data_IF_281051120739
#
_entry.id   IF_281051120739
#
_cell.length_a   1.000
_cell.length_b   1.000
_cell.length_c   1.000
_cell.angle_alpha   90.00
_cell.angle_beta   90.00
_cell.angle_gamma   90.00
#
_symmetry.space_group_name_H-M   'P 1'
#
loop_
_entity.id
_entity.type
_entity.pdbx_description
1 polymer ?
#
# COMPACT_ATOMS: atom_id res chain seq x y z
N UNK A 1 -24.71 -8.65 10.04
CA UNK A 1 -25.73 -9.28 11.56
C UNK A 1 -25.92 -10.68 10.50
N UNK A 2 -25.01 -12.01 11.67
CA UNK A 2 -25.74 -12.91 11.38
C UNK A 2 -27.73 -13.00 11.77
N UNK A 3 -27.85 -14.78 11.41
CA UNK A 3 -29.25 -14.89 11.67
C UNK A 3 -29.47 -14.96 13.38
N UNK A 4 -28.30 -14.82 13.71
CA UNK A 4 -28.61 -14.79 15.62
C UNK A 4 -28.87 -13.02 16.20
N UNK A 5 -28.33 -12.12 15.16
CA UNK A 5 -28.05 -10.58 15.83
C UNK A 5 -26.83 -10.18 15.88
N UNK A 6 -25.83 -10.89 16.02
CA UNK A 6 -24.88 -10.72 16.00
C UNK A 6 -23.76 -9.95 14.99
N UNK A 7 -23.11 -9.14 14.78
CA UNK A 7 -22.21 -8.08 14.36
C UNK A 7 -21.53 -8.94 13.46
N UNK A 8 -21.09 -9.87 12.79
CA UNK A 8 -20.25 -10.70 11.67
C UNK A 8 -19.00 -9.93 11.57
N UNK A 9 -19.36 -8.35 11.52
CA UNK A 9 -18.07 -7.71 10.63
C UNK A 9 -18.07 -6.46 11.09
N UNK A 10 -17.25 -6.00 12.18
CA UNK A 10 -17.31 -4.79 12.76
C UNK A 10 -16.85 -3.28 11.65
N UNK A 11 -16.79 -2.32 11.04
CA UNK A 11 -15.48 -1.47 10.96
C UNK A 11 -15.50 0.01 11.93
N UNK A 12 -14.84 0.29 12.05
CA UNK A 12 -13.83 2.11 12.55
C UNK A 12 -13.24 2.57 11.41
N UNK A 13 -13.64 3.47 11.19
CA UNK A 13 -12.64 4.71 10.73
C UNK A 13 -12.22 5.76 11.52
N UNK A 14 -10.95 6.05 11.27
CA UNK A 14 -10.24 7.40 11.55
C UNK A 14 -10.00 7.91 10.71
N UNK A 15 -10.09 9.48 10.66
CA UNK A 15 -9.98 10.48 10.22
C UNK A 15 -8.89 11.37 9.95
N UNK A 16 -8.19 11.87 9.43
CA UNK A 16 -7.36 13.38 9.52
C UNK A 16 -8.09 14.50 9.76
N UNK A 17 -7.58 15.81 10.01
CA UNK A 17 -8.25 16.92 10.12
C UNK A 17 -8.76 17.26 8.48
N UNK A 18 -8.31 16.54 7.31
CA UNK A 18 -8.73 17.25 6.14
C UNK A 18 -9.65 16.30 5.75
N UNK A 19 -10.02 15.05 6.72
CA UNK A 19 -11.13 14.16 6.03
C UNK A 19 -11.02 12.89 5.54
N UNK A 20 -9.47 12.82 5.64
CA UNK A 20 -9.01 11.01 4.59
C UNK A 20 -8.76 10.06 5.89
N UNK A 21 -9.37 9.29 5.42
CA UNK A 21 -9.03 7.71 6.29
C UNK A 21 -7.51 7.71 6.79
N UNK A 22 -7.53 7.49 7.36
CA UNK A 22 -5.86 7.17 8.27
C UNK A 22 -5.56 5.58 8.84
N UNK A 23 -7.12 5.28 9.57
CA UNK A 23 -7.23 4.06 9.38
C UNK A 23 -8.29 3.10 9.72
N UNK A 24 -8.28 2.00 8.92
CA UNK A 24 -9.60 0.84 8.92
C UNK A 24 -9.31 -0.16 9.88
N UNK A 25 -9.91 -0.12 11.48
CA UNK A 25 -10.20 -1.63 12.01
C UNK A 25 -11.61 -2.29 11.81
N UNK A 26 -11.16 -4.01 11.61
CA UNK A 26 -12.34 -4.71 11.17
C UNK A 26 -11.67 -5.76 12.52
N UNK A 27 -12.59 -7.09 12.38
CA UNK A 27 -12.20 -8.49 13.43
C UNK A 27 -11.35 -9.04 12.56
N UNK A 28 -10.63 -8.33 11.81
CA UNK A 28 -9.39 -9.06 11.13
C UNK A 28 -7.84 -8.15 11.07
N UNK A 29 -8.08 -6.90 12.09
CA UNK A 29 -6.99 -6.10 12.27
C UNK A 29 -7.60 -4.70 11.81
N UNK A 30 -6.25 -4.37 12.23
CA UNK A 30 -6.45 -2.26 11.62
C UNK A 30 -5.42 -2.40 10.15
N UNK A 31 -5.93 -1.73 8.84
CA UNK A 31 -5.15 -1.48 8.12
C UNK A 31 -5.19 0.45 8.53
N UNK A 32 -3.56 0.91 8.12
CA UNK A 32 -3.49 2.32 8.76
C UNK A 32 -2.94 2.69 6.57
N UNK A 33 -3.16 4.25 6.71
CA UNK A 33 -3.09 5.35 5.48
C UNK A 33 -2.18 6.20 5.91
N UNK A 34 -0.83 6.87 5.33
CA UNK A 34 -0.23 7.51 5.36
C UNK A 34 -0.40 8.58 3.76
N UNK A 35 -0.80 10.10 4.32
CA UNK A 35 -0.99 10.95 3.12
C UNK A 35 0.29 11.84 2.83
N UNK A 36 0.65 12.32 1.56
CA UNK A 36 1.40 13.48 1.83
C UNK A 36 0.75 14.87 1.53
N UNK A 37 1.27 16.12 1.17
CA UNK A 37 0.80 17.12 1.39
C UNK A 37 -0.12 17.38 0.57
N UNK A 38 -0.63 16.78 -0.79
CA UNK A 38 -1.02 16.83 -1.60
C UNK A 38 -2.39 15.82 -1.14
N UNK A 39 -2.74 15.47 -0.43
CA UNK A 39 -3.91 13.86 -0.06
C UNK A 39 -3.48 12.93 -0.96
N UNK A 40 -2.40 12.94 -1.40
CA UNK A 40 -1.93 11.23 -2.28
C UNK A 40 -1.89 10.42 -1.13
N UNK A 41 -2.26 9.39 -1.44
CA UNK A 41 -1.78 8.25 -0.95
C UNK A 41 -0.54 7.26 -0.90
N UNK A 42 0.23 7.62 0.20
CA UNK A 42 2.14 7.35 -0.07
C UNK A 42 2.34 6.21 0.97
N UNK A 43 1.74 5.55 1.65
CA UNK A 43 1.82 4.09 2.54
C UNK A 43 0.12 3.61 2.66
N UNK A 44 0.25 2.17 2.84
CA UNK A 44 -0.85 1.63 3.01
C UNK A 44 -0.06 0.29 4.25
N UNK A 45 -0.25 0.26 5.32
CA UNK A 45 0.10 -0.73 6.32
C UNK A 45 -0.96 -2.02 6.38
N UNK A 46 -0.80 -3.04 5.95
CA UNK A 46 -2.06 -4.21 6.21
C UNK A 46 -1.75 -4.96 7.64
N UNK A 47 -2.80 -5.99 7.89
CA UNK A 47 -3.10 -6.36 9.54
C UNK A 47 -1.47 -7.75 9.54
N UNK A 48 -1.31 -8.05 7.92
CA UNK A 48 -0.89 -9.43 8.13
C UNK A 48 0.84 -8.76 7.13
N UNK A 49 1.30 -7.78 7.83
CA UNK A 49 2.16 -6.65 7.76
C UNK A 49 3.12 -6.46 6.24
N UNK A 50 1.91 -6.69 5.61
CA UNK A 50 2.28 -5.90 4.18
C UNK A 50 2.08 -4.43 4.24
N UNK A 51 3.46 -4.08 3.56
CA UNK A 51 3.23 -2.58 3.17
C UNK A 51 2.77 -1.85 1.90
N UNK A 52 2.70 -1.41 1.78
CA UNK A 52 2.78 -0.87 0.57
C UNK A 52 2.96 0.80 0.41
N UNK A 53 4.19 1.10 -0.59
CA UNK A 53 4.42 2.71 -0.50
C UNK A 53 4.27 2.81 -2.11
N UNK A 54 3.96 4.54 -2.41
CA UNK A 54 3.16 5.23 -3.96
C UNK A 54 4.44 6.03 -3.94
N UNK A 55 4.70 6.34 -4.99
CA UNK A 55 5.75 7.64 -5.19
C UNK A 55 4.59 8.15 -6.87
N UNK A 56 4.19 9.51 -6.67
CA UNK A 56 3.80 10.60 -7.93
C UNK A 56 4.76 11.42 -8.47
N UNK A 57 4.39 12.11 -9.43
CA UNK A 57 4.48 12.88 -10.11
C UNK A 57 4.02 14.38 -9.55
N UNK A 58 4.59 15.13 -10.29
CA UNK A 58 4.23 17.12 -9.67
C UNK A 58 2.44 16.55 -10.21
N UNK A 59 1.71 16.21 -11.55
CA UNK A 59 0.73 16.30 -11.79
C UNK A 59 0.01 15.02 -10.64
N UNK A 60 0.29 14.20 -10.28
CA UNK A 60 -0.11 13.06 -9.63
C UNK A 60 -0.57 11.70 -10.21
N UNK A 61 0.29 11.45 -11.53
CA UNK A 61 0.28 10.29 -12.00
C UNK A 61 1.41 9.39 -10.95
N UNK A 62 1.02 8.18 -10.53
CA UNK A 62 1.23 7.36 -9.29
C UNK A 62 2.61 6.84 -10.44
N UNK A 63 3.90 6.99 -10.21
CA UNK A 63 5.27 6.44 -10.73
C UNK A 63 5.61 5.22 -10.16
N UNK A 64 5.53 5.00 -9.11
CA UNK A 64 5.87 3.69 -8.10
C UNK A 64 4.58 3.07 -7.38
N UNK A 65 4.87 2.08 -7.40
CA UNK A 65 4.25 0.59 -6.27
C UNK A 65 5.07 0.00 -5.56
N UNK A 66 5.52 -0.06 -4.86
CA UNK A 66 6.21 -0.61 -3.74
C UNK A 66 5.49 -1.96 -2.80
N UNK A 67 5.48 -3.04 -3.03
CA UNK A 67 4.89 -3.68 -1.88
C UNK A 67 5.11 -4.70 -1.29
N UNK A 68 5.58 -4.65 -0.30
CA UNK A 68 6.51 -5.59 0.66
C UNK A 68 5.65 -6.21 1.99
N UNK A 69 5.94 -7.78 1.55
CA UNK A 69 5.46 -8.30 2.74
C UNK A 69 6.33 -10.05 3.06
N UNK A 70 6.57 -10.34 4.16
CA UNK A 70 7.39 -11.14 4.57
C UNK A 70 9.07 -10.84 4.31
N UNK A 71 9.33 -9.49 3.70
CA UNK A 71 10.80 -9.68 3.41
C UNK A 71 10.84 -9.81 1.39
N UNK A 72 9.94 -10.17 1.13
CA UNK A 72 9.71 -9.96 -0.29
C UNK A 72 9.17 -8.78 -0.66
N UNK A 73 10.25 -8.29 -1.96
CA UNK A 73 9.64 -6.81 -2.50
C UNK A 73 9.02 -6.89 -3.69
N UNK A 74 7.69 -6.07 -3.76
CA UNK A 74 7.27 -6.23 -5.63
C UNK A 74 7.21 -4.75 -5.84
N UNK A 75 7.97 -4.40 -6.90
CA UNK A 75 7.98 -2.85 -7.12
C UNK A 75 7.25 -2.74 -8.98
N UNK A 76 6.15 -2.37 -8.92
CA UNK A 76 5.64 -2.30 -10.06
C UNK A 76 5.94 -0.60 -10.67
N UNK A 77 6.25 -0.37 -11.84
CA UNK A 77 7.13 1.36 -12.35
C UNK A 77 5.50 1.69 -13.27
N UNK A 78 5.42 2.74 -13.37
CA UNK A 78 4.55 2.71 -14.57
C UNK A 78 5.09 4.14 -15.30
N UNK A 79 4.52 4.21 -16.49
CA UNK A 79 5.17 5.40 -17.34
C UNK A 79 4.23 6.04 -18.25
N UNK A 80 3.90 7.40 -18.36
CA UNK A 80 3.03 7.92 -19.01
C UNK A 80 3.26 8.77 -19.80
N UNK A 81 2.37 9.34 -20.68
CA UNK A 81 2.75 10.57 -22.13
C UNK A 81 2.91 11.34 -21.83
N UNK A 82 3.28 12.45 -22.87
CA UNK A 82 2.85 14.03 -21.98
C UNK A 82 1.33 14.31 -22.11
N UNK A 83 -0.01 13.53 -22.24
CA UNK A 83 -0.87 13.55 -22.26
C UNK A 83 -2.08 13.21 -20.80
N UNK A 84 -0.49 12.39 -19.79
CA UNK A 84 -0.81 11.83 -18.92
C UNK A 84 -1.76 10.61 -19.16
N UNK A 85 -1.51 9.70 -20.30
CA UNK A 85 -2.02 8.69 -20.70
C UNK A 85 -0.96 7.79 -20.17
N UNK A 86 -1.62 6.23 -19.11
CA UNK A 86 -0.31 5.55 -18.76
C UNK A 86 0.01 4.77 -20.29
N UNK A 87 1.17 4.09 -20.57
CA UNK A 87 2.07 3.67 -21.71
C UNK A 87 2.31 2.95 -21.77
N UNK A 88 2.88 2.45 -20.06
CA UNK A 88 3.76 1.02 -19.58
C UNK A 88 3.45 0.65 -18.04
N UNK A 89 3.40 -0.48 -17.90
CA UNK A 89 3.88 -0.77 -16.21
C UNK A 89 4.14 -1.97 -16.11
N UNK A 90 5.47 -1.77 -15.71
CA UNK A 90 6.27 -2.88 -15.19
C UNK A 90 6.61 -3.45 -14.23
N UNK A 91 6.22 -4.76 -13.41
CA UNK A 91 6.48 -5.21 -12.20
C UNK A 91 7.81 -5.99 -12.05
N UNK A 92 8.51 -5.84 -10.94
CA UNK A 92 9.88 -6.26 -10.54
C UNK A 92 9.93 -6.72 -9.82
N UNK A 93 10.40 -7.92 -9.36
CA UNK A 93 10.43 -8.42 -7.93
C UNK A 93 11.83 -8.50 -7.23
N UNK A 94 12.06 -8.41 -6.14
CA UNK A 94 13.38 -7.96 -5.85
C UNK A 94 13.36 -8.71 -4.06
N UNK A 95 14.36 -9.39 -4.30
CA UNK A 95 14.83 -10.80 -3.12
C UNK A 95 15.84 -9.83 -2.44
N UNK A 96 15.68 -9.90 -1.02
CA UNK A 96 16.56 -9.41 0.00
C UNK A 96 17.85 -10.77 -0.40
N UNK A 97 18.68 -10.50 -0.50
CA UNK A 97 19.79 -11.23 -1.28
C UNK A 97 20.41 -12.26 0.34
N UNK A 98 20.13 -13.77 0.16
CA UNK A 98 19.99 -14.57 1.22
C UNK A 98 22.44 -14.38 0.39
N UNK A 99 22.74 -13.65 2.22
CA UNK A 99 24.37 -14.08 2.04
C UNK A 99 24.48 -15.17 2.03
N UNK A 100 25.02 -15.83 0.75
CA UNK A 100 25.77 -17.20 0.85
C UNK A 100 26.62 -17.08 1.99
N UNK A 101 26.94 -17.84 3.26
CA UNK A 101 27.86 -18.18 3.97
C UNK A 101 28.85 -19.32 2.77
N UNK A 102 30.14 -18.59 2.79
CA UNK A 102 31.01 -19.79 2.38
C UNK A 102 31.17 -20.71 3.42
N UNK A 103 30.94 -22.10 3.20
CA UNK A 103 31.09 -22.98 3.37
C UNK A 103 32.67 -23.14 3.06
N UNK A 104 33.30 -23.84 4.51
CA UNK A 104 35.01 -23.39 4.86
C UNK A 104 35.36 -25.16 4.15
#
# INVERSE_FOLDING_TARGET
>A
MDKNGEIQDSFTYTYDAKGNITAVTSSAGTTTYVYDALEQLIKETRPDGTVIEYTYDAVGNRLTKKETKGGTTFTTNYTYDDADQLTASQRDEIHARRQRQPDE
#
